data_IF_071355446878
#
_entry.id   IF_071355446878
#
_cell.length_a   1.000
_cell.length_b   1.000
_cell.length_c   1.000
_cell.angle_alpha   90.00
_cell.angle_beta   90.00
_cell.angle_gamma   90.00
#
_symmetry.space_group_name_H-M   'P 1'
#
loop_
_entity.id
_entity.type
_entity.pdbx_description
1 polymer ?
#
# COMPACT_ATOMS: atom_id res chain seq x y z
N UNK A 1 -8.80 -7.65 5.93
CA UNK A 1 -7.75 -7.53 7.15
C UNK A 1 -6.84 -8.75 6.92
N UNK A 2 -5.80 -8.74 6.89
CA UNK A 2 -4.96 -10.17 6.67
C UNK A 2 -3.66 -9.71 7.84
N UNK A 3 -3.70 -10.93 8.55
CA UNK A 3 -2.50 -10.89 9.49
C UNK A 3 -1.41 -11.36 9.44
N UNK A 4 -1.77 -12.61 8.05
CA UNK A 4 -0.50 -13.16 7.43
C UNK A 4 0.69 -12.26 7.07
N UNK A 5 -0.42 -11.49 5.92
CA UNK A 5 0.37 -10.66 5.08
C UNK A 5 1.16 -9.34 6.34
N UNK A 6 0.36 -9.37 7.45
CA UNK A 6 1.24 -7.84 8.08
C UNK A 6 2.73 -8.75 8.54
N UNK A 7 2.45 -9.81 8.80
CA UNK A 7 3.73 -10.40 9.25
C UNK A 7 4.61 -11.04 8.20
N UNK A 8 4.66 -10.91 6.84
CA UNK A 8 5.41 -11.25 5.82
C UNK A 8 5.82 -9.67 5.54
N UNK A 9 5.44 -8.60 5.28
CA UNK A 9 5.62 -6.99 5.31
C UNK A 9 6.66 -6.69 6.05
N UNK A 10 6.19 -7.08 7.84
CA UNK A 10 7.37 -6.86 9.28
C UNK A 10 8.85 -7.55 8.54
N UNK A 11 8.40 -8.42 7.95
CA UNK A 11 10.15 -9.38 7.36
C UNK A 11 10.58 -8.69 6.53
N UNK A 12 10.14 -8.43 5.45
CA UNK A 12 10.80 -7.72 4.57
C UNK A 12 11.47 -6.63 4.79
N UNK A 13 13.35 -6.83 4.09
CA UNK A 13 13.68 -5.60 4.28
C UNK A 13 13.53 -4.80 3.09
N UNK A 14 12.69 -3.38 3.30
CA UNK A 14 12.17 -2.27 2.49
C UNK A 14 13.08 -0.99 1.88
N UNK A 15 14.53 -0.98 3.14
CA UNK A 15 15.43 0.45 2.59
C UNK A 15 14.91 1.23 3.17
N UNK A 16 13.80 1.66 3.38
CA UNK A 16 12.92 2.82 3.93
C UNK A 16 12.34 2.45 5.34
N UNK A 17 12.00 3.31 6.17
CA UNK A 17 11.38 3.14 7.13
C UNK A 17 9.45 3.88 6.75
N UNK A 18 9.39 4.69 6.27
CA UNK A 18 8.12 5.26 5.74
C UNK A 18 7.52 4.11 4.81
N UNK A 19 8.62 3.83 3.57
CA UNK A 19 8.31 2.72 3.02
C UNK A 19 7.68 1.22 3.23
N UNK A 20 8.33 0.81 4.22
CA UNK A 20 7.81 -0.37 4.90
C UNK A 20 6.46 -0.07 5.82
N UNK A 21 6.44 1.37 6.52
CA UNK A 21 5.28 1.59 6.68
C UNK A 21 4.28 1.59 6.06
N UNK A 22 4.28 2.12 4.84
CA UNK A 22 3.18 1.92 4.00
C UNK A 22 2.94 0.68 3.17
N UNK A 23 3.86 -0.26 3.50
CA UNK A 23 3.85 -1.88 2.76
C UNK A 23 3.19 -2.59 3.89
N UNK A 24 3.38 -2.33 5.16
CA UNK A 24 2.31 -3.15 6.46
C UNK A 24 1.24 -2.37 6.08
N UNK A 25 0.88 -1.10 5.92
CA UNK A 25 -0.36 -0.47 6.17
C UNK A 25 -1.46 -0.86 4.91
N UNK A 26 -0.52 -1.50 3.84
CA UNK A 26 -1.38 -1.56 2.72
C UNK A 26 -1.74 -3.45 2.73
N UNK A 27 -0.90 -4.11 3.54
CA UNK A 27 -0.84 -5.46 3.92
C UNK A 27 -2.08 -5.52 5.19
N UNK A 28 -2.35 -4.75 5.96
CA UNK A 28 -3.23 -4.25 7.44
C UNK A 28 -4.83 -4.16 6.33
N UNK A 29 -4.79 -3.72 5.51
CA UNK A 29 -6.14 -3.23 4.57
C UNK A 29 -6.35 -4.54 3.43
N UNK A 30 -5.45 -5.30 3.40
CA UNK A 30 -5.60 -6.56 2.29
C UNK A 30 -6.66 -7.38 2.83
N UNK A 31 -7.61 -8.41 2.20
CA UNK A 31 -8.10 -9.46 2.17
C UNK A 31 -6.97 -10.57 2.36
N UNK A 32 -7.50 -11.93 2.81
CA UNK A 32 -6.89 -12.97 2.68
C UNK A 32 -6.00 -13.01 1.39
N UNK A 33 -6.91 -12.89 0.07
CA UNK A 33 -5.98 -13.32 -1.33
C UNK A 33 -4.84 -12.17 -1.30
N UNK A 34 -4.55 -10.97 -0.59
CA UNK A 34 -3.86 -10.03 -1.21
C UNK A 34 -4.17 -8.81 -1.79
N UNK A 35 -5.77 -8.81 -1.62
CA UNK A 35 -6.04 -7.70 -2.49
C UNK A 35 -6.38 -6.32 -1.64
N UNK A 36 -6.39 -5.32 -2.11
CA UNK A 36 -6.87 -3.88 -1.49
C UNK A 36 -7.01 -3.00 -2.25
N UNK A 37 -8.23 -1.79 -2.02
CA UNK A 37 -8.33 -0.55 -2.18
C UNK A 37 -8.45 0.51 -1.14
N UNK A 38 -7.44 0.49 -0.74
CA UNK A 38 -7.43 2.09 -0.05
C UNK A 38 -7.26 2.84 -0.92
N UNK A 39 -7.92 4.33 -0.54
CA UNK A 39 -7.33 5.41 -1.45
C UNK A 39 -6.07 6.22 -0.80
N UNK A 40 -5.81 6.48 -1.42
CA UNK A 40 -4.12 7.54 -0.71
C UNK A 40 -4.10 8.32 -0.08
N UNK A 41 -5.43 8.95 0.13
CA UNK A 41 -5.05 9.86 1.66
C UNK A 41 -5.33 9.41 2.90
N UNK A 42 -6.59 8.24 2.68
CA UNK A 42 -6.91 7.08 4.10
C UNK A 42 -4.94 6.14 4.36
N UNK A 43 -4.49 5.98 3.72
CA UNK A 43 -3.02 5.48 4.01
C UNK A 43 -2.15 6.72 4.51
N UNK A 44 -1.94 7.97 3.73
CA UNK A 44 -1.49 8.96 4.33
C UNK A 44 -1.89 9.52 5.31
N UNK A 45 -2.84 9.49 5.63
CA UNK A 45 -3.49 9.69 7.35
C UNK A 45 -2.70 9.39 8.14
N UNK A 46 -2.81 7.69 8.00
CA UNK A 46 -2.59 7.07 9.00
C UNK A 46 -1.00 6.55 8.70
N UNK A 47 0.01 6.60 7.93
CA UNK A 47 1.33 6.26 7.97
C UNK A 47 1.93 7.96 8.38
N UNK A 48 1.16 8.97 8.21
CA UNK A 48 1.35 10.27 8.85
C UNK A 48 2.30 11.28 7.79
N UNK A 49 1.91 10.63 6.75
CA UNK A 49 2.73 11.35 5.84
C UNK A 49 2.01 11.76 4.74
N UNK A 50 2.42 12.97 3.72
CA UNK A 50 1.51 13.06 2.53
C UNK A 50 1.24 12.34 1.56
N UNK A 51 0.16 12.80 0.86
CA UNK A 51 -0.47 11.64 0.03
C UNK A 51 0.38 11.73 -1.42
N UNK A 52 1.27 12.85 -1.62
CA UNK A 52 2.57 12.66 -2.22
C UNK A 52 3.61 11.45 -2.13
N UNK A 53 3.82 11.89 -0.88
CA UNK A 53 5.08 10.66 -0.20
C UNK A 53 4.44 9.34 -0.29
N UNK A 54 3.18 9.00 -0.03
CA UNK A 54 2.40 7.54 -0.56
C UNK A 54 2.15 7.47 -1.86
N UNK A 55 2.01 8.44 -2.78
CA UNK A 55 2.02 7.58 -3.91
C UNK A 55 3.43 7.40 -4.69
N UNK A 56 4.90 7.94 -4.11
CA UNK A 56 6.04 7.58 -4.17
C UNK A 56 6.50 6.38 -3.89
N UNK A 57 6.43 5.97 -2.62
CA UNK A 57 6.17 4.78 -1.91
C UNK A 57 5.71 3.76 -2.30
N UNK A 58 4.32 3.81 -2.97
CA UNK A 58 3.85 2.77 -3.62
C UNK A 58 4.65 2.66 -4.82
N UNK A 59 5.26 3.66 -5.72
CA UNK A 59 5.77 3.08 -6.70
C UNK A 59 6.94 2.76 -6.57
N UNK A 60 7.46 2.74 -5.78
CA UNK A 60 9.06 2.27 -5.39
C UNK A 60 8.44 1.15 -4.79
N UNK A 61 7.94 0.84 -4.26
CA UNK A 61 6.96 -0.93 -3.92
C UNK A 61 6.92 -1.58 -4.84
N UNK A 62 6.44 -0.91 -6.12
CA UNK A 62 6.05 -1.61 -7.73
C UNK A 62 7.42 -2.10 -7.94
N UNK A 63 8.24 -0.97 -7.81
CA UNK A 63 9.45 -1.29 -8.76
C UNK A 63 10.26 -2.30 -8.07
N UNK A 64 10.23 -2.43 -7.01
CA UNK A 64 10.81 -3.63 -5.95
C UNK A 64 10.16 -4.70 -6.11
N UNK A 65 9.16 -4.80 -7.08
CA UNK A 65 7.97 -6.33 -6.82
C UNK A 65 7.05 -6.74 -5.52
N UNK A 66 7.14 -5.85 -4.54
CA UNK A 66 6.61 -5.98 -3.49
C UNK A 66 5.18 -5.62 -3.54
N UNK A 67 4.64 -4.61 -4.37
CA UNK A 67 3.38 -4.32 -4.73
C UNK A 67 3.16 -4.40 -6.01
N UNK A 68 1.43 -4.80 -5.93
CA UNK A 68 0.98 -4.52 -7.87
C UNK A 68 -0.01 -3.54 -7.65
N UNK A 69 0.20 -2.56 -8.00
CA UNK A 69 -0.95 -1.77 -8.48
C UNK A 69 -1.81 -2.01 -9.78
N UNK A 70 -3.29 -2.09 -9.87
CA UNK A 70 -3.84 -2.40 -10.96
C UNK A 70 -4.88 -1.20 -10.62
N UNK A 71 -5.31 -0.77 -11.98
CA UNK A 71 -6.01 0.23 -12.12
C UNK A 71 -7.33 -0.44 -12.89
N UNK A 72 -8.75 -0.51 -11.87
CA UNK A 72 -10.02 -1.11 -12.06
C UNK A 72 -10.68 0.35 -13.21
N UNK A 73 -11.21 -0.29 -13.95
CA UNK A 73 -12.52 0.54 -14.64
C UNK A 73 -13.32 0.18 -13.78
N UNK A 74 -14.14 1.63 -12.70
CA UNK A 74 -14.89 1.42 -12.21
C UNK A 74 -16.30 1.95 -13.34
N UNK A 75 -17.33 2.23 -13.50
CA UNK A 75 -18.44 2.73 -13.80
C UNK A 75 -18.09 4.36 -13.00
N UNK A 76 -17.77 4.82 -12.00
CA UNK A 76 -17.45 5.73 -11.67
C UNK A 76 -15.80 5.52 -11.47
N UNK A 77 -15.12 5.76 -12.31
CA UNK A 77 -13.51 6.08 -11.93
C UNK A 77 -13.59 7.35 -11.20
N UNK A 78 -13.27 7.50 -10.21
CA UNK A 78 -12.68 8.65 -8.93
C UNK A 78 -11.27 8.56 -10.16
N UNK A 79 -11.10 9.35 -10.97
CA UNK A 79 -9.99 10.38 -11.39
C UNK A 79 -10.02 11.42 -10.23
N UNK A 80 -8.10 11.01 -9.27
CA UNK A 80 -7.45 12.09 -8.97
C UNK A 80 -6.46 11.85 -9.22
#
# INVERSE_FOLDING_TARGET
MSMELMVKAMKIRVGNPLRKLVLIKLADNASDQGECWPSYQHIADQCEISKRSVMNHIAALCESGLVKKVTRKGEKGNSS
#
